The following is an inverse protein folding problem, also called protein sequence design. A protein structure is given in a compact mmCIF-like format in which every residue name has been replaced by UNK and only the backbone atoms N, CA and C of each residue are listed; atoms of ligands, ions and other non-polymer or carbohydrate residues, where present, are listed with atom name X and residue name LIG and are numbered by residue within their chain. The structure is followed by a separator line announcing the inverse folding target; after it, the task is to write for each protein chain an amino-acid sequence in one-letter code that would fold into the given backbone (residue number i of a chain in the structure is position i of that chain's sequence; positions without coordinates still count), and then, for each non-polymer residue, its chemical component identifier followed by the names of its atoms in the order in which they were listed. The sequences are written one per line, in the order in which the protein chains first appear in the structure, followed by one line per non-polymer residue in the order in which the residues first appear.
data_IF_862852386735
#
_entry.id   IF_862852386735
#
_cell.length_a   1.000
_cell.length_b   1.000
_cell.length_c   1.000
_cell.angle_alpha   90.00
_cell.angle_beta   90.00
_cell.angle_gamma   90.00
#
_symmetry.space_group_name_H-M   'P 1'
#
loop_
_entity.id
_entity.type
_entity.pdbx_description
1 polymer ?
#
# COMPACT_ATOMS: atom_id res chain seq x y z
N UNK A 1 20.77 3.54 -10.11
CA UNK A 1 19.34 3.79 -9.11
C UNK A 1 18.25 3.89 -10.57
N UNK A 2 18.37 4.03 -11.90
CA UNK A 2 17.42 4.21 -12.85
C UNK A 2 16.97 2.92 -13.32
N UNK A 3 17.78 1.39 -13.11
CA UNK A 3 17.42 0.17 -12.95
C UNK A 3 16.40 -0.23 -12.15
N UNK A 4 16.84 -0.07 -11.24
CA UNK A 4 15.39 -0.10 -9.76
C UNK A 4 14.64 0.27 -10.22
N UNK A 5 14.20 1.69 -10.15
CA UNK A 5 13.41 2.21 -10.76
C UNK A 5 12.15 1.43 -11.90
N UNK A 6 12.76 1.47 -12.69
CA UNK A 6 12.31 1.08 -14.18
C UNK A 6 11.70 -0.85 -13.55
N UNK A 7 12.00 -1.35 -12.79
CA UNK A 7 12.03 -2.91 -12.39
C UNK A 7 10.64 -2.76 -11.58
N UNK A 8 10.61 -1.57 -10.41
CA UNK A 8 9.90 -1.49 -9.70
C UNK A 8 8.41 -0.96 -10.01
N UNK A 9 8.71 0.08 -11.67
CA UNK A 9 7.42 0.35 -12.23
C UNK A 9 6.72 -0.77 -13.21
N UNK A 10 7.58 -1.41 -13.70
CA UNK A 10 7.63 -2.85 -14.12
C UNK A 10 6.68 -3.63 -12.60
N UNK A 11 7.04 -3.84 -11.64
CA UNK A 11 6.64 -4.61 -10.49
C UNK A 11 4.80 -4.32 -10.22
N UNK A 12 4.72 -3.16 -10.21
CA UNK A 12 3.97 -2.27 -9.98
C UNK A 12 2.39 -2.33 -10.97
N UNK A 13 2.78 -2.16 -12.22
CA UNK A 13 1.90 -2.37 -13.49
C UNK A 13 1.16 -3.64 -13.73
N UNK A 14 2.35 -4.70 -13.39
CA UNK A 14 1.86 -6.06 -13.16
C UNK A 14 0.63 -5.97 -12.34
N UNK A 15 1.14 -5.88 -10.60
CA UNK A 15 0.12 -6.24 -10.48
C UNK A 15 -1.03 -5.23 -9.91
N UNK A 16 -1.07 -3.89 -10.70
CA UNK A 16 -2.12 -3.34 -11.34
C UNK A 16 -3.17 -4.27 -12.02
N UNK A 17 -2.22 -4.83 -13.32
CA UNK A 17 -2.80 -5.93 -13.53
C UNK A 17 -3.46 -7.13 -13.62
N UNK A 18 -3.09 -7.58 -12.72
CA UNK A 18 -3.25 -8.73 -12.05
C UNK A 18 -4.87 -8.30 -10.78
N UNK A 19 -4.75 -7.32 -9.96
CA UNK A 19 -5.39 -6.38 -9.20
C UNK A 19 -6.85 -6.60 -10.25
N UNK A 20 -6.76 -5.93 -11.38
CA UNK A 20 -7.88 -5.63 -11.88
C UNK A 20 -8.70 -7.19 -12.81
N UNK A 21 -7.66 -7.83 -13.22
CA UNK A 21 -8.28 -9.26 -13.34
C UNK A 21 -8.80 -10.20 -12.34
N UNK A 22 -8.45 -9.96 -11.67
CA UNK A 22 -8.50 -10.41 -10.11
C UNK A 22 -10.40 -9.94 -9.71
N UNK A 23 -10.16 -9.04 -10.03
CA UNK A 23 -11.73 -7.84 -9.95
C UNK A 23 -12.90 -7.77 -10.77
N UNK A 24 -12.46 -8.58 -12.01
CA UNK A 24 -13.54 -8.53 -13.13
C UNK A 24 -13.41 -10.22 -12.65
N UNK A 25 -12.98 -11.09 -12.60
CA UNK A 25 -12.97 -12.75 -11.89
C UNK A 25 -13.93 -12.53 -11.01
N UNK A 26 -13.66 -11.86 -9.55
CA UNK A 26 -14.57 -11.57 -8.61
C UNK A 26 -16.14 -11.42 -9.03
N UNK A 27 -16.25 -10.12 -9.76
CA UNK A 27 -17.43 -9.78 -10.24
C UNK A 27 -18.63 -10.63 -10.84
N UNK A 28 -17.58 -11.15 -11.81
CA UNK A 28 -18.37 -11.97 -12.40
C UNK A 28 -18.78 -13.18 -11.98
N UNK A 29 -18.32 -14.10 -10.71
CA UNK A 29 -18.34 -14.61 -10.21
C UNK A 29 -19.78 -14.77 -9.60
N UNK A 30 -19.54 -13.59 -8.37
CA UNK A 30 -21.18 -13.14 -7.47
C UNK A 30 -22.12 -12.90 -8.45
N UNK A 31 -22.43 -12.35 -10.17
CA UNK A 31 -23.17 -12.28 -10.95
C UNK A 31 -23.61 -13.86 -11.07
N UNK A 32 -22.72 -14.63 -11.77
CA UNK A 32 -23.03 -15.87 -11.68
C UNK A 32 -23.69 -16.74 -11.02
N UNK A 33 -23.07 -16.32 -9.84
CA UNK A 33 -23.64 -16.94 -8.68
C UNK A 33 -25.25 -16.95 -8.00
N UNK A 34 -25.15 -15.37 -8.23
CA UNK A 34 -26.84 -14.76 -8.03
C UNK A 34 -27.52 -15.26 -9.09
N UNK A 35 -26.99 -15.45 -10.18
CA UNK A 35 -27.97 -15.64 -10.98
C UNK A 35 -28.69 -17.37 -10.95
N UNK A 36 -27.79 -17.99 -10.75
CA UNK A 36 -27.96 -19.36 -10.57
C UNK A 36 -28.58 -19.52 -9.53
N UNK A 37 -28.63 -18.96 -7.67
CA UNK A 37 -29.38 -18.95 -7.37
C UNK A 37 -31.09 -18.35 -7.07
N UNK A 38 -31.02 -17.03 -7.97
CA UNK A 38 -32.12 -16.26 -8.27
C UNK A 38 -33.37 -17.28 -9.55
N UNK A 39 -32.39 -17.59 -10.55
CA UNK A 39 -33.22 -18.03 -11.81
C UNK A 39 -33.36 -20.02 -11.72
N UNK A 40 -32.35 -20.50 -11.46
CA UNK A 40 -32.48 -21.71 -10.85
C UNK A 40 -32.77 -22.76 -9.08
N UNK A 41 -32.66 -21.46 -8.69
CA UNK A 41 -33.12 -21.91 -7.33
C UNK A 41 -32.43 -23.51 -6.43
N UNK A 42 -31.01 -23.12 -7.18
CA UNK A 42 -30.18 -24.27 -6.96
C UNK A 42 -28.65 -23.43 -5.74
N UNK A 43 -28.64 -24.30 -4.90
CA UNK A 43 -27.61 -23.62 -3.87
C UNK A 43 -26.00 -24.07 -4.12
N UNK A 44 -25.25 -23.79 -4.96
CA UNK A 44 -24.09 -24.23 -5.17
C UNK A 44 -23.23 -23.65 -3.99
N UNK A 45 -22.90 -24.66 -3.02
CA UNK A 45 -22.56 -25.12 -1.85
C UNK A 45 -20.76 -24.51 -2.41
N UNK A 46 -19.93 -23.99 -1.48
CA UNK A 46 -18.64 -23.77 -1.75
C UNK A 46 -18.03 -22.27 -2.99
N UNK A 47 -19.28 -21.65 -3.61
CA UNK A 47 -18.82 -20.57 -4.56
C UNK A 47 -18.90 -19.98 -3.19
N UNK A 48 -18.99 -19.31 -2.08
CA UNK A 48 -18.58 -18.56 -1.58
C UNK A 48 -17.42 -18.40 -0.73
N UNK A 49 -16.80 -19.25 -0.78
CA UNK A 49 -15.26 -19.84 -0.35
C UNK A 49 -14.73 -19.94 -1.39
N UNK A 50 -15.15 -19.67 -2.93
CA UNK A 50 -13.76 -19.38 -4.16
C UNK A 50 -13.76 -17.88 -4.29
N UNK A 51 -15.26 -17.44 -3.91
CA UNK A 51 -15.25 -15.87 -4.21
C UNK A 51 -14.25 -15.01 -3.00
N UNK A 52 -14.15 -15.97 -1.64
CA UNK A 52 -13.62 -14.72 -0.57
C UNK A 52 -12.18 -15.52 -0.96
N UNK A 53 -12.13 -16.50 -1.51
CA UNK A 53 -10.26 -17.04 -1.22
C UNK A 53 -9.41 -15.80 -2.47
N UNK A 54 -10.58 -15.94 -3.64
CA UNK A 54 -9.90 -14.47 -4.85
C UNK A 54 -10.04 -13.11 -4.44
N UNK A 55 -10.86 -12.74 -3.68
CA UNK A 55 -11.45 -11.27 -3.19
C UNK A 55 -10.20 -11.16 -2.41
N UNK A 56 -10.03 -11.85 -1.33
CA UNK A 56 -8.64 -11.94 -0.40
C UNK A 56 -7.40 -11.69 -0.89
N UNK A 57 -7.21 -12.20 -1.66
CA UNK A 57 -5.89 -12.33 -3.15
C UNK A 57 -6.17 -10.24 -3.84
N UNK A 58 -7.00 -9.98 -4.26
CA UNK A 58 -7.51 -8.82 -4.89
C UNK A 58 -7.63 -7.35 -3.53
N UNK A 59 -7.88 -7.67 -2.90
CA UNK A 59 -7.70 -6.98 -1.49
C UNK A 59 -6.24 -6.78 -1.24
N UNK A 60 -5.39 -7.52 -0.95
CA UNK A 60 -4.20 -7.02 -0.46
C UNK A 60 -3.20 -6.86 -1.80
N UNK A 61 -3.61 -7.28 -3.05
CA UNK A 61 -2.98 -6.66 -3.55
C UNK A 61 -3.32 -5.20 -3.77
N UNK A 62 -4.20 -5.20 -3.90
CA UNK A 62 -4.28 -3.65 -4.00
C UNK A 62 -4.27 -2.91 -2.66
N UNK A 63 -4.21 -3.03 -1.45
CA UNK A 63 -3.84 -2.07 -0.53
C UNK A 63 -2.32 -2.07 -0.43
N UNK A 64 -1.38 -2.70 -0.92
CA UNK A 64 -0.05 -2.41 -1.03
C UNK A 64 0.46 -1.20 -1.92
N UNK A 65 -0.50 -1.99 -3.55
CA UNK A 65 -0.28 -0.93 -4.69
C UNK A 65 -0.77 0.60 -3.72
N UNK A 66 -1.87 0.91 -3.42
CA UNK A 66 -2.61 2.02 -2.93
C UNK A 66 -0.93 2.53 -1.64
N UNK A 67 -0.63 2.40 -1.16
CA UNK A 67 0.70 2.26 -0.15
C UNK A 67 1.90 3.09 -1.12
N UNK A 68 2.04 2.06 -2.21
CA UNK A 68 2.85 2.14 -3.54
C UNK A 68 3.04 3.59 -3.52
N UNK A 69 1.44 4.04 -4.31
CA UNK A 69 1.03 5.43 -4.68
C UNK A 69 0.88 6.16 -3.71
N UNK A 70 1.78 6.39 -2.52
CA UNK A 70 1.30 7.02 -1.48
C UNK A 70 0.49 8.36 -1.95
N UNK A 71 -1.18 7.90 -2.23
CA UNK A 71 -2.15 9.19 -2.53
C UNK A 71 -2.03 9.93 -1.84
N UNK A 72 -1.15 10.69 -2.55
CA UNK A 72 -1.36 12.89 -1.98
C UNK A 72 -2.89 13.42 -1.72
N UNK A 73 -3.57 12.68 -1.84
CA UNK A 73 -4.88 13.00 -0.75
C UNK A 73 -4.96 13.30 0.38
N UNK A 74 -4.31 12.16 0.72
CA UNK A 74 -4.54 11.98 2.42
C UNK A 74 -3.38 13.11 2.80
N UNK A 75 -2.32 13.54 2.43
CA UNK A 75 -1.58 14.67 2.87
C UNK A 75 -2.07 15.79 3.08
N UNK A 76 -3.09 15.80 1.45
CA UNK A 76 -3.69 17.50 1.12
C UNK A 76 -4.65 18.07 2.01
N UNK A 77 -5.29 17.13 2.49
CA UNK A 77 -6.31 17.48 3.74
C UNK A 77 -5.64 17.82 5.23
N UNK A 78 -4.14 17.71 5.27
CA UNK A 78 -4.19 17.81 6.69
C UNK A 78 -3.07 18.76 6.25
N UNK A 79 -2.24 19.27 4.86
CA UNK A 79 -1.18 20.15 4.45
C UNK A 79 -1.70 21.00 4.32
N UNK A 80 -3.00 21.23 3.80
CA UNK A 80 -3.97 22.19 3.54
C UNK A 80 -4.17 23.50 4.51
N UNK A 81 -4.17 23.05 5.65
CA UNK A 81 -4.07 23.44 6.73
C UNK A 81 -2.58 24.73 7.40
N UNK A 82 -1.79 23.92 6.94
CA UNK A 82 -0.39 24.28 7.11
C UNK A 82 0.41 25.01 6.09
N UNK A 83 0.59 26.38 6.22
CA UNK A 83 0.89 27.28 5.69
C UNK A 83 2.66 27.37 4.97
N UNK A 84 3.47 26.73 6.00
CA UNK A 84 4.74 26.48 5.82
C UNK A 84 5.05 25.24 5.38
N UNK A 85 5.88 25.01 4.22
CA UNK A 85 6.42 23.84 3.50
C UNK A 85 7.15 23.03 4.50
N UNK A 86 8.08 23.28 5.51
CA UNK A 86 8.77 22.60 6.57
C UNK A 86 7.47 22.05 7.10
N UNK A 87 6.10 22.33 7.87
CA UNK A 87 5.22 21.84 8.65
C UNK A 87 4.99 20.88 7.28
N UNK A 88 4.35 21.22 6.08
CA UNK A 88 3.92 19.59 5.58
C UNK A 88 4.88 18.76 5.69
N UNK A 89 5.94 18.92 5.31
CA UNK A 89 7.36 17.81 5.08
C UNK A 89 7.59 17.07 6.89
N UNK A 90 7.00 17.90 7.87
CA UNK A 90 7.21 17.00 9.24
C UNK A 90 5.77 16.38 9.03
N UNK A 91 4.73 16.47 8.83
CA UNK A 91 3.23 16.53 9.04
C UNK A 91 2.82 14.90 7.97
N UNK A 92 4.23 14.87 7.16
CA UNK A 92 3.96 13.78 6.26
C UNK A 92 5.14 12.78 7.31
N UNK A 93 5.99 12.99 7.48
CA UNK A 93 7.30 12.33 8.22
C UNK A 93 6.29 11.57 9.48
N UNK A 94 5.81 12.38 10.16
CA UNK A 94 4.92 12.05 11.23
C UNK A 94 4.16 11.07 10.70
N UNK A 95 2.91 10.74 9.90
CA UNK A 95 2.19 10.28 9.37
C UNK A 95 2.48 8.90 8.77
N UNK A 96 3.94 8.92 8.21
CA UNK A 96 4.65 7.64 7.47
C UNK A 96 5.27 6.94 8.51
N UNK A 97 5.66 7.69 9.51
CA UNK A 97 6.46 7.04 10.91
C UNK A 97 5.11 6.33 11.94
N UNK A 98 4.04 6.69 11.56
CA UNK A 98 2.66 5.92 12.36
C UNK A 98 2.41 5.04 11.79
N UNK A 99 2.63 4.72 10.10
CA UNK A 99 2.11 4.12 9.13
C UNK A 99 3.30 2.85 9.16
N UNK A 100 3.73 3.21 9.21
CA UNK A 100 5.26 1.83 9.01
C UNK A 100 5.06 1.45 10.55
N UNK A 101 4.89 1.97 11.60
CA UNK A 101 4.79 0.97 13.16
C UNK A 101 3.81 0.15 12.85
N UNK A 102 2.40 0.80 12.46
CA UNK A 102 1.03 0.28 12.16
C UNK A 102 1.68 -1.37 11.13
N UNK A 103 2.26 -1.23 10.00
CA UNK A 103 2.16 -2.35 9.02
C UNK A 103 3.22 -2.94 9.91
N UNK A 104 4.76 -2.64 10.33
CA UNK A 104 5.48 -3.31 10.77
C UNK A 104 4.82 -4.56 11.97
N UNK A 105 3.92 -4.19 12.71
CA UNK A 105 3.03 -4.89 13.88
C UNK A 105 2.12 -5.83 13.50
N UNK A 106 1.51 -5.06 11.86
CA UNK A 106 0.32 -6.19 10.91
C UNK A 106 1.20 -7.20 10.26
N UNK A 107 2.62 -7.21 10.25
CA UNK A 107 3.80 -7.93 9.46
C UNK A 107 3.48 -8.87 10.12
N UNK A 108 4.12 -8.28 11.41
CA UNK A 108 4.15 -9.57 12.64
C UNK A 108 3.27 -10.52 13.08
N UNK A 109 2.42 -9.95 13.30
CA UNK A 109 1.17 -11.05 13.48
C UNK A 109 0.51 -11.58 12.19
N UNK A 110 0.24 -11.16 11.05
CA UNK A 110 -0.19 -11.96 9.66
C UNK A 110 1.11 -12.84 9.56
N UNK A 111 2.23 -12.57 10.31
CA UNK A 111 3.49 -13.52 10.51
C UNK A 111 2.83 -14.99 11.00
N UNK A 112 2.78 -14.87 12.41
CA UNK A 112 2.04 -15.64 13.32
C UNK A 112 0.97 -16.18 12.78
N UNK A 113 -0.23 -15.66 12.51
CA UNK A 113 -1.58 -16.31 11.81
C UNK A 113 -1.15 -17.07 11.11
N UNK A 114 -0.57 -17.39 10.07
CA UNK A 114 0.17 -17.81 9.08
C UNK A 114 1.25 -19.28 9.17
N UNK A 115 1.73 -18.96 10.57
CA UNK A 115 2.40 -20.26 10.91
C UNK A 115 1.67 -21.11 11.58
N UNK A 116 0.63 -20.39 12.43
CA UNK A 116 -1.08 -21.14 12.99
C UNK A 116 -1.54 -22.15 12.09
N UNK A 117 -1.66 -21.86 10.83
CA UNK A 117 -2.76 -22.08 9.86
C UNK A 117 -1.45 -23.19 9.33
N UNK A 118 -0.48 -22.76 9.09
CA UNK A 118 0.27 -24.15 8.57
C UNK A 118 0.71 -25.02 9.49
N UNK A 119 1.25 -25.40 10.24
CA UNK A 119 0.66 -25.70 11.94
C UNK A 119 -0.21 -26.62 12.24
N UNK A 120 -1.29 -25.96 12.04
CA UNK A 120 -2.36 -26.80 11.97
C UNK A 120 -3.12 -27.45 10.97
N UNK A 121 -2.58 -27.54 10.19
CA UNK A 121 -2.99 -27.75 8.64
C UNK A 121 -4.42 -27.78 8.20
N UNK A 122 -4.94 -26.51 8.27
CA UNK A 122 -6.45 -25.85 7.97
C UNK A 122 -6.51 -26.06 6.87
N UNK A 123 -7.46 -26.82 6.16
CA UNK A 123 -8.53 -26.98 5.04
C UNK A 123 -9.33 -26.19 4.97
N UNK A 124 -9.46 -25.98 3.56
CA UNK A 124 -11.19 -25.64 3.45
C UNK A 124 -12.50 -26.83 3.83
N UNK A 125 -13.43 -25.93 3.80
CA UNK A 125 -14.50 -27.04 4.28
C UNK A 125 -14.88 -27.39 3.31
N UNK A 126 -15.16 -27.10 1.85
CA UNK A 126 -15.99 -27.50 0.37
C UNK A 126 -14.43 -28.04 -0.13
N UNK A 127 -13.63 -27.42 -0.36
CA UNK A 127 -12.92 -27.43 -1.08
C UNK A 127 -11.73 -28.64 -0.68
N UNK A 128 -11.49 -28.67 0.30
CA UNK A 128 -10.57 -29.05 1.42
C UNK A 128 -8.80 -28.43 0.87
N UNK A 129 -8.51 -26.55 0.19
CA UNK A 129 -7.38 -26.19 0.29
C UNK A 129 -7.21 -25.81 1.26
N UNK A 130 -5.42 -26.17 1.30
CA UNK A 130 -4.84 -25.73 2.50
C UNK A 130 -5.03 -23.94 2.64
N UNK A 131 -5.56 -23.54 3.83
CA UNK A 131 -6.27 -22.47 4.04
C UNK A 131 -5.10 -21.08 4.25
N UNK A 132 -3.96 -22.12 4.44
CA UNK A 132 -2.23 -21.00 4.24
C UNK A 132 -1.77 -20.07 2.95
N UNK A 133 -2.23 -20.84 1.96
CA UNK A 133 -2.28 -20.41 0.66
C UNK A 133 -3.02 -19.27 0.25
N UNK A 134 -4.47 -18.75 0.92
CA UNK A 134 -5.87 -17.95 0.94
C UNK A 134 -4.77 -16.78 2.13
N UNK A 135 -4.47 -17.06 3.15
CA UNK A 135 -3.78 -15.94 4.13
C UNK A 135 -2.30 -15.81 3.62
N UNK A 136 -1.46 -16.35 2.65
CA UNK A 136 0.18 -16.32 2.63
C UNK A 136 -0.02 -14.69 1.88
N UNK A 137 -1.22 -14.07 1.13
CA UNK A 137 -1.23 -12.63 0.49
C UNK A 137 -0.98 -11.70 1.94
N UNK A 138 -1.10 -12.14 3.14
CA UNK A 138 -1.27 -10.73 4.14
C UNK A 138 -0.10 -10.41 4.33
N UNK A 139 1.05 -11.40 5.08
CA UNK A 139 2.58 -11.01 5.60
C UNK A 139 2.92 -10.71 4.11
N UNK A 140 2.88 -10.75 3.22
CA UNK A 140 3.28 -10.27 1.92
C UNK A 140 2.85 -9.25 1.76
N UNK A 141 1.95 -8.56 1.44
CA UNK A 141 1.64 -7.42 1.33
C UNK A 141 1.94 -6.05 2.25
N UNK A 142 2.01 -6.74 3.87
CA UNK A 142 2.14 -5.70 4.63
C UNK A 142 3.73 -5.61 4.67
N UNK A 143 4.55 -6.76 4.40
CA UNK A 143 5.80 -6.38 4.17
C UNK A 143 6.32 -5.84 2.97
N UNK A 144 5.17 -5.73 1.80
CA UNK A 144 5.60 -4.95 1.06
C UNK A 144 5.33 -2.95 1.29
N UNK A 145 4.16 -3.52 1.84
CA UNK A 145 3.79 -2.05 1.90
C UNK A 145 5.14 -1.47 3.51
N UNK A 146 5.55 -1.94 4.22
CA UNK A 146 6.40 -1.59 5.08
C UNK A 146 7.54 -1.30 4.49
N UNK A 147 7.99 -1.85 2.64
CA UNK A 147 9.22 -1.30 2.37
C UNK A 147 8.74 0.07 1.33
N UNK A 148 7.77 0.19 0.72
CA UNK A 148 7.40 1.35 0.23
C UNK A 148 7.07 2.58 1.22
N UNK A 149 7.02 2.28 2.27
CA UNK A 149 6.71 3.03 3.51
C UNK A 149 7.97 4.18 3.82
N UNK A 150 8.84 2.85 3.57
CA UNK A 150 10.71 3.15 4.30
C UNK A 150 10.84 4.15 3.03
N UNK A 151 10.77 3.31 1.83
CA UNK A 151 11.38 4.71 0.52
C UNK A 151 10.90 5.87 0.54
N UNK A 152 9.07 6.20 0.83
CA UNK A 152 8.85 7.38 1.03
C UNK A 152 9.01 8.31 1.83
N UNK A 153 9.44 7.50 3.43
CA UNK A 153 10.07 8.14 4.88
C UNK A 153 11.88 8.57 4.16
N UNK A 154 12.04 7.93 3.64
CA UNK A 154 13.76 8.48 3.26
C UNK A 154 13.42 9.52 1.82
N UNK A 155 12.91 9.20 0.73
CA UNK A 155 12.63 10.69 -0.21
C UNK A 155 12.30 11.69 0.69
N UNK A 156 10.94 11.42 1.63
CA UNK A 156 10.36 12.80 2.83
C UNK A 156 11.65 13.58 3.25
N UNK A 157 12.54 12.62 4.00
CA UNK A 157 13.56 13.21 4.51
C UNK A 157 14.89 14.06 3.55
N UNK A 158 15.27 13.47 2.63
CA UNK A 158 15.99 14.33 1.73
C UNK A 158 15.73 15.58 1.43
N UNK A 159 14.10 15.86 1.00
CA UNK A 159 13.08 16.92 0.59
C UNK A 159 13.36 17.90 1.92
N UNK A 160 12.97 17.32 2.77
CA UNK A 160 13.82 18.61 4.32
C UNK A 160 15.08 18.94 4.35
N UNK A 161 15.69 17.74 4.25
CA UNK A 161 17.12 18.44 4.09
C UNK A 161 17.19 19.64 3.03
N UNK A 162 16.52 19.02 1.32
CA UNK A 162 17.14 20.15 1.07
C UNK A 162 16.56 21.63 0.91
N UNK A 163 15.17 21.48 1.15
CA UNK A 163 14.59 22.70 1.77
C UNK A 163 15.49 23.25 3.16
N UNK A 164 15.94 22.95 3.65
CA UNK A 164 16.77 23.56 4.92
C UNK A 164 17.98 24.37 4.03
N UNK A 165 18.45 23.72 3.05
CA UNK A 165 20.02 24.24 2.39
C UNK A 165 19.64 25.31 2.15
N UNK A 166 17.95 25.58 0.74
CA UNK A 166 17.74 26.77 -0.03
C UNK A 166 17.05 28.04 0.42
N UNK A 167 16.82 27.77 2.06
CA UNK A 167 16.96 28.87 2.97
C UNK A 167 17.85 29.51 3.73
N UNK A 168 18.89 28.85 4.10
CA UNK A 168 20.49 29.31 4.14
C UNK A 168 21.30 29.99 2.87
N UNK A 169 21.14 29.35 1.70
CA UNK A 169 21.29 30.20 0.73
C UNK A 169 20.62 31.89 0.48
N UNK A 170 19.44 31.60 0.68
CA UNK A 170 18.77 32.64 0.29
C UNK A 170 18.84 33.80 1.51
N UNK A 171 19.20 33.32 2.92
CA UNK A 171 19.66 34.86 3.53
C UNK A 171 21.27 34.93 3.53
N UNK A 172 22.19 34.36 2.96
CA UNK A 172 22.92 34.97 2.34
C UNK A 172 23.68 35.87 1.24
N UNK A 173 22.37 36.07 0.16
CA UNK A 173 22.59 36.63 -0.44
C UNK A 173 21.66 37.94 0.04
N UNK A 174 20.90 37.86 1.00
CA UNK A 174 19.68 38.99 1.31
C UNK A 174 21.15 39.93 2.35
N UNK A 175 21.87 39.51 2.74
CA UNK A 175 23.23 40.35 3.85
C UNK A 175 23.98 40.41 2.74
N UNK A 176 24.50 40.81 1.45
CA UNK A 176 25.40 41.87 0.96
C UNK A 176 24.85 43.00 1.07
N UNK A 177 25.56 44.20 1.17
CA UNK A 177 25.47 45.22 1.64
C UNK A 177 24.95 45.76 -0.12
N UNK A 178 24.60 47.17 -0.91
CA UNK A 178 24.25 47.82 -1.48
C UNK A 178 26.14 48.68 -1.12
N UNK A 179 27.11 48.02 -1.68
CA UNK A 179 28.04 48.79 -2.00
C UNK A 179 28.68 49.24 -3.62
N UNK A 180 27.81 50.17 -3.92
CA UNK A 180 28.32 50.42 -4.90
C UNK A 180 27.68 51.87 -5.94
N UNK A 181 26.54 53.00 -5.26
CA UNK A 181 26.82 54.01 -6.93
C UNK A 181 27.20 55.41 -5.75
N UNK A 182 28.84 55.58 -6.03
CA UNK A 182 29.04 57.18 -5.64
C UNK A 182 30.02 57.40 -7.26
#
# INVERSE_FOLDING_TARGET
MKTLKKINDGFIKVSEYVAFVLSAIVCAMIVWWAFKRYVFASEFYGAEELILAIAFWMYFIGAYIATHEDSHISADLFTGMLKTQKGKAIAKLIRLTISLVAFGMLTWLSWEFLSFDIVRHKITVMYRFPQAWIHAVLPLSFALSCIYTIAHMVDTVIEIHNCGRKDESGSDQAALPDQENK
#
